data_IF_196083122730
#
_entry.id   IF_196083122730
#
_cell.length_a   1.000
_cell.length_b   1.000
_cell.length_c   1.000
_cell.angle_alpha   90.00
_cell.angle_beta   90.00
_cell.angle_gamma   90.00
#
_symmetry.space_group_name_H-M   'P 1'
#
loop_
_entity.id
_entity.type
_entity.pdbx_description
1 polymer ?
#
# COMPACT_ATOMS: atom_id res chain seq x y z
N UNK A 1 -30.99 22.22 11.92
CA UNK A 1 -30.14 20.92 11.81
C UNK A 1 -28.82 20.88 11.19
N UNK A 2 -27.33 20.83 11.42
CA UNK A 2 -26.52 20.37 10.49
C UNK A 2 -25.90 18.78 10.09
N UNK A 3 -27.20 18.10 10.69
CA UNK A 3 -26.69 16.31 10.41
C UNK A 3 -27.02 15.48 9.48
N UNK A 4 -27.25 16.62 8.09
CA UNK A 4 -27.58 16.06 6.62
C UNK A 4 -27.32 17.67 5.73
N UNK A 5 -26.58 18.48 6.36
CA UNK A 5 -26.10 19.37 5.43
C UNK A 5 -24.51 17.97 4.34
N UNK A 6 -24.46 18.70 3.47
CA UNK A 6 -23.56 18.00 2.12
C UNK A 6 -22.03 18.45 3.07
N UNK A 7 -21.91 19.07 3.07
CA UNK A 7 -20.15 19.02 4.32
C UNK A 7 -20.06 18.51 5.62
N UNK A 8 -21.13 18.28 6.36
CA UNK A 8 -20.99 17.04 7.38
C UNK A 8 -21.07 15.52 7.16
N UNK A 9 -21.84 15.31 5.46
CA UNK A 9 -21.46 13.80 5.14
C UNK A 9 -20.44 14.08 4.61
N UNK A 10 -19.77 14.74 3.60
CA UNK A 10 -18.11 14.87 2.81
C UNK A 10 -17.45 14.36 4.17
N UNK A 11 -17.13 15.27 5.58
CA UNK A 11 -16.29 15.08 6.59
C UNK A 11 -16.28 13.59 7.33
N UNK A 12 -17.50 13.05 7.33
CA UNK A 12 -17.95 11.89 7.65
C UNK A 12 -16.98 10.58 6.80
N UNK A 13 -17.47 11.10 5.34
CA UNK A 13 -16.89 9.98 4.30
C UNK A 13 -15.68 10.58 4.24
N UNK A 14 -14.78 11.38 4.56
CA UNK A 14 -13.36 11.60 4.53
C UNK A 14 -12.70 11.01 5.58
N UNK A 15 -13.06 11.03 6.77
CA UNK A 15 -12.65 10.49 8.15
C UNK A 15 -12.61 8.95 7.97
N UNK A 16 -14.51 8.40 7.74
CA UNK A 16 -13.94 7.05 7.40
C UNK A 16 -13.09 6.67 6.38
N UNK A 17 -12.59 7.00 4.93
CA UNK A 17 -11.29 6.77 4.21
C UNK A 17 -10.12 6.99 4.98
N UNK A 18 -9.96 7.88 5.49
CA UNK A 18 -8.72 8.53 6.40
C UNK A 18 -8.27 7.27 7.32
N UNK A 19 -9.87 6.67 8.40
CA UNK A 19 -9.59 5.55 8.87
C UNK A 19 -9.41 3.98 8.11
N UNK A 20 -10.08 4.01 7.17
CA UNK A 20 -9.87 2.44 6.74
C UNK A 20 -8.13 2.67 6.01
N UNK A 21 -7.41 3.41 5.59
CA UNK A 21 -6.14 3.86 5.26
C UNK A 21 -5.03 3.10 6.28
N UNK A 22 -5.78 3.77 7.17
CA UNK A 22 -4.46 3.88 8.69
C UNK A 22 -4.88 2.55 9.51
N UNK A 23 -5.61 1.85 9.57
CA UNK A 23 -6.03 0.73 10.14
C UNK A 23 -5.13 -0.71 8.54
N UNK A 24 -5.31 -0.13 7.31
CA UNK A 24 -4.76 -0.82 6.41
C UNK A 24 -3.16 -0.98 6.81
N UNK A 25 -2.63 0.34 6.94
CA UNK A 25 -1.60 0.21 6.87
C UNK A 25 -0.63 -0.56 8.02
N UNK A 26 -1.62 -0.06 9.71
CA UNK A 26 -1.85 -0.82 10.47
C UNK A 26 -1.04 -1.89 10.38
N UNK A 27 -2.08 -2.84 10.04
CA UNK A 27 -2.50 -4.72 9.63
C UNK A 27 -1.24 -4.60 8.51
N UNK A 28 -0.55 -4.05 7.54
CA UNK A 28 0.47 -4.29 6.91
C UNK A 28 1.85 -4.13 7.87
N UNK A 29 1.94 -2.91 8.76
CA UNK A 29 2.60 -2.92 9.64
C UNK A 29 2.96 -4.02 10.30
N UNK A 30 2.31 -4.73 11.15
CA UNK A 30 2.37 -5.59 11.93
C UNK A 30 2.29 -7.13 11.05
N UNK A 31 2.25 -7.42 9.68
CA UNK A 31 2.47 -8.44 9.06
C UNK A 31 3.39 -8.16 8.60
N UNK A 32 4.38 -7.40 8.50
CA UNK A 32 5.65 -7.23 8.01
C UNK A 32 6.50 -7.83 9.45
N UNK A 33 6.39 -7.43 10.42
CA UNK A 33 6.67 -7.35 11.39
C UNK A 33 6.71 -8.88 12.38
N UNK A 34 5.92 -9.30 12.21
CA UNK A 34 5.37 -10.64 12.68
C UNK A 34 6.39 -11.87 11.83
N UNK A 35 6.31 -11.05 10.34
CA UNK A 35 6.82 -12.26 9.34
C UNK A 35 8.50 -12.29 8.87
N UNK A 36 8.72 -10.82 9.05
CA UNK A 36 10.03 -10.65 8.65
C UNK A 36 10.99 -9.86 9.49
N UNK A 37 10.28 -9.19 10.32
CA UNK A 37 10.49 -8.35 11.73
C UNK A 37 10.99 -7.48 11.14
N UNK A 38 12.07 -6.61 12.26
CA UNK A 38 12.88 -5.14 11.71
C UNK A 38 13.32 -4.61 9.97
N UNK A 39 13.83 -5.80 9.68
CA UNK A 39 13.95 -5.76 7.86
C UNK A 39 12.96 -5.91 6.88
N UNK A 40 11.58 -6.24 7.23
CA UNK A 40 10.54 -6.21 6.47
C UNK A 40 9.64 -4.84 6.81
N UNK A 41 10.07 -4.26 8.25
CA UNK A 41 9.59 -2.95 8.68
C UNK A 41 10.31 -1.66 8.08
N UNK A 42 11.37 -2.02 7.42
CA UNK A 42 12.66 -1.06 6.34
C UNK A 42 11.47 -0.70 4.91
N UNK A 43 10.09 -1.67 4.49
CA UNK A 43 9.53 -1.42 3.29
C UNK A 43 8.28 -0.59 3.47
N UNK A 44 8.15 0.07 4.98
CA UNK A 44 7.33 0.82 5.64
C UNK A 44 7.59 1.99 4.37
N UNK A 45 8.37 2.99 4.65
CA UNK A 45 8.82 4.18 4.12
C UNK A 45 8.31 3.98 2.57
N UNK A 46 8.28 2.75 1.43
CA UNK A 46 8.06 2.79 0.28
C UNK A 46 6.24 2.97 0.43
N UNK A 47 5.72 2.04 1.22
CA UNK A 47 4.47 1.08 1.17
C UNK A 47 3.40 2.37 1.69
N UNK A 48 4.62 3.31 2.32
CA UNK A 48 3.48 4.68 2.91
C UNK A 48 2.92 5.60 1.50
N UNK A 49 4.05 5.50 1.05
CA UNK A 49 3.35 6.13 -0.72
C UNK A 49 2.26 5.86 -0.93
N UNK A 50 1.38 4.45 -1.10
CA UNK A 50 0.31 4.83 -1.82
C UNK A 50 -1.10 4.45 -0.72
N UNK A 51 -1.39 5.48 -1.19
CA UNK A 51 -2.91 5.75 -0.73
C UNK A 51 -4.18 5.10 -1.19
N UNK A 52 -3.85 4.16 -2.03
CA UNK A 52 -5.12 3.31 -3.10
C UNK A 52 -5.32 1.79 -1.58
N UNK A 53 -6.37 1.76 -1.16
CA UNK A 53 -6.37 0.94 -1.02
C UNK A 53 -6.40 -0.80 -1.11
N UNK A 54 -6.63 -1.04 -2.21
CA UNK A 54 -6.70 -2.14 -3.47
C UNK A 54 -5.01 -2.60 -3.75
N UNK A 55 -4.41 -1.36 -3.56
CA UNK A 55 -2.67 -1.80 -4.12
C UNK A 55 -2.55 -2.16 -2.48
N UNK A 56 -3.10 -1.56 -1.47
CA UNK A 56 -2.70 -2.10 0.02
C UNK A 56 -3.06 -3.39 0.13
N UNK A 57 -3.82 -3.56 -0.30
CA UNK A 57 -4.74 -5.06 -0.17
C UNK A 57 -4.04 -6.50 -0.96
N UNK A 58 -3.09 -5.56 -1.21
CA UNK A 58 -1.89 -6.51 -2.74
C UNK A 58 -1.04 -6.95 -2.19
N UNK A 59 -0.30 -5.80 -1.60
CA UNK A 59 0.88 -5.84 -0.42
C UNK A 59 0.40 -6.97 0.34
N UNK A 60 -0.70 -6.52 1.26
CA UNK A 60 -0.94 -7.25 2.60
C UNK A 60 -1.47 -8.80 2.00
N UNK A 61 -2.47 -8.79 0.68
CA UNK A 61 -1.61 -10.30 0.68
C UNK A 61 -0.36 -11.21 0.04
N UNK A 62 0.41 -10.21 -0.34
CA UNK A 62 1.87 -11.02 -0.56
C UNK A 62 2.03 -10.73 -0.13
N UNK A 63 2.55 -10.38 1.55
CA UNK A 63 3.44 -10.51 2.19
C UNK A 63 2.55 -11.75 3.14
N UNK A 64 1.39 -12.49 3.32
CA UNK A 64 0.89 -13.62 3.60
C UNK A 64 1.58 -14.66 2.51
N UNK A 65 1.96 -14.69 1.32
CA UNK A 65 1.94 -15.77 0.70
C UNK A 65 3.67 -15.70 0.53
N UNK A 66 4.28 -15.10 0.37
CA UNK A 66 5.76 -14.88 -0.03
C UNK A 66 6.62 -15.41 0.80
N UNK A 67 7.73 -16.09 0.56
CA UNK A 67 8.32 -16.75 1.80
C UNK A 67 10.02 -15.49 2.14
N UNK A 68 9.80 -14.54 1.47
CA UNK A 68 11.15 -13.69 1.21
C UNK A 68 11.07 -12.46 1.05
N UNK A 69 12.21 -11.03 1.21
CA UNK A 69 11.66 -9.94 1.70
C UNK A 69 11.73 -9.83 -0.30
N UNK A 70 12.76 -10.00 -1.07
CA UNK A 70 12.62 -9.96 -2.07
C UNK A 70 11.77 -10.23 -3.38
N UNK A 71 10.81 -11.51 -2.77
CA UNK A 71 9.90 -11.67 -3.36
C UNK A 71 8.87 -10.38 -3.34
N UNK A 72 8.86 -10.10 -2.06
CA UNK A 72 7.80 -9.25 -1.45
C UNK A 72 8.11 -7.28 -2.28
N UNK A 73 9.67 -7.12 -2.67
CA UNK A 73 9.79 -6.40 -3.05
C UNK A 73 9.24 -6.02 -4.66
N UNK A 74 9.79 -7.51 -5.68
CA UNK A 74 8.74 -7.47 -6.76
C UNK A 74 7.44 -6.94 -7.04
N UNK A 75 6.80 -7.68 -5.92
CA UNK A 75 5.33 -7.05 -5.99
C UNK A 75 5.19 -5.92 -5.85
N UNK A 76 5.53 -5.18 -4.86
CA UNK A 76 5.44 -4.05 -4.67
C UNK A 76 6.39 -2.59 -5.93
N UNK A 77 7.54 -2.86 -6.92
CA UNK A 77 7.64 -2.58 -8.21
C UNK A 77 6.85 -2.98 -8.88
N UNK A 78 6.30 -4.27 -9.08
CA UNK A 78 5.27 -4.39 -10.08
C UNK A 78 3.87 -3.69 -10.26
N UNK A 79 3.89 -2.77 -9.23
CA UNK A 79 2.48 -1.97 -8.58
C UNK A 79 2.91 -0.57 -9.43
N UNK A 80 4.92 -0.36 -9.23
CA UNK A 80 4.98 1.52 -9.40
C UNK A 80 4.90 1.23 -10.87
N UNK A 81 5.12 -0.01 -11.20
CA UNK A 81 5.33 0.38 -12.96
C UNK A 81 4.77 -0.33 -13.83
N UNK A 82 4.60 1.09 -14.38
CA UNK A 82 3.52 0.96 -15.93
C UNK A 82 3.75 -0.32 -16.50
N UNK A 83 3.11 -0.39 -17.47
CA UNK A 83 3.48 -1.86 -18.30
C UNK A 83 4.15 -1.14 -19.46
N UNK A 84 4.91 -0.21 -19.74
CA UNK A 84 5.65 0.51 -21.26
C UNK A 84 6.95 1.42 -20.92
N UNK A 85 7.74 1.07 -20.19
CA UNK A 85 9.06 1.65 -20.79
C UNK A 85 9.84 0.51 -21.12
N UNK A 86 9.34 -0.15 -22.58
CA UNK A 86 10.53 -0.98 -23.23
C UNK A 86 11.73 0.59 -23.04
N UNK A 87 12.82 0.43 -22.84
CA UNK A 87 14.22 1.10 -22.90
C UNK A 87 14.32 0.27 -24.77
N UNK A 88 13.91 1.71 -25.34
CA UNK A 88 14.91 1.45 -26.35
C UNK A 88 15.89 2.36 -26.40
N UNK A 89 16.95 1.28 -25.59
CA UNK A 89 18.55 1.66 -25.73
C UNK A 89 19.07 0.43 -26.38
N UNK A 90 18.73 0.70 -27.54
CA UNK A 90 19.44 0.21 -28.73
C UNK A 90 20.27 1.12 -29.61
N UNK A 91 21.36 1.17 -28.83
CA UNK A 91 22.99 1.35 -29.66
C UNK A 91 21.77 1.51 -31.33
N UNK A 92 22.95 3.12 -32.17
CA UNK A 92 23.90 2.89 -32.71
C UNK A 92 24.37 4.70 -33.71
#
# INVERSE_FOLDING_TARGET
>A
MLEKSFFYQEILHKGREEGRLKERLSGIELALDVKFGAEGLALMPEILQFSDLDILRTIQKGILIVNTLDELQEIIQSIQTPPNEITEHEHS
#
